data_IF_511909780119
#
_entry.id   IF_511909780119
#
_cell.length_a   1.000
_cell.length_b   1.000
_cell.length_c   1.000
_cell.angle_alpha   90.00
_cell.angle_beta   90.00
_cell.angle_gamma   90.00
#
_symmetry.space_group_name_H-M   'P 1'
#
loop_
_entity.id
_entity.type
_entity.pdbx_description
1 polymer ?
#
# COMPACT_ATOMS: atom_id res chain seq x y z
N UNK A 1 -51.89 -47.21 -19.83
CA UNK A 1 -50.64 -46.53 -20.25
C UNK A 1 -49.75 -46.39 -18.71
N UNK A 2 -48.76 -46.88 -19.21
CA UNK A 2 -47.47 -46.95 -17.84
C UNK A 2 -47.27 -45.71 -17.47
N UNK A 3 -46.79 -46.32 -16.15
CA UNK A 3 -46.56 -45.24 -15.41
C UNK A 3 -45.34 -44.08 -15.67
N UNK A 4 -45.04 -43.12 -14.73
CA UNK A 4 -43.64 -42.88 -14.58
C UNK A 4 -43.91 -41.79 -13.08
N UNK A 5 -43.22 -41.46 -11.74
CA UNK A 5 -43.26 -40.85 -10.76
C UNK A 5 -41.50 -40.03 -11.49
N UNK A 6 -41.56 -38.91 -11.26
CA UNK A 6 -40.62 -38.58 -11.25
C UNK A 6 -40.21 -36.90 -10.04
N UNK A 7 -39.55 -37.58 -8.86
CA UNK A 7 -39.12 -36.18 -7.64
C UNK A 7 -38.16 -35.56 -8.08
N UNK A 8 -37.54 -34.43 -8.25
CA UNK A 8 -36.18 -33.76 -8.60
C UNK A 8 -36.53 -32.56 -7.45
N UNK A 9 -36.48 -32.52 -6.46
CA UNK A 9 -35.00 -31.95 -5.74
C UNK A 9 -35.03 -30.41 -5.58
N UNK A 10 -35.45 -29.62 -5.06
CA UNK A 10 -35.13 -28.62 -4.67
C UNK A 10 -33.85 -28.64 -3.94
N UNK A 11 -32.42 -28.51 -5.13
CA UNK A 11 -31.52 -28.31 -4.12
C UNK A 11 -31.17 -26.76 -4.55
N UNK A 12 -30.77 -26.51 -2.91
CA UNK A 12 -30.18 -24.89 -2.77
C UNK A 12 -28.96 -24.35 -3.72
N UNK A 13 -28.86 -24.20 -4.52
CA UNK A 13 -27.94 -23.56 -5.65
C UNK A 13 -27.32 -22.22 -4.55
N UNK A 14 -26.61 -22.70 -3.29
CA UNK A 14 -25.25 -21.44 -3.51
C UNK A 14 -23.89 -21.28 -4.35
N UNK A 15 -24.47 -20.44 -5.45
CA UNK A 15 -23.41 -19.84 -6.00
C UNK A 15 -22.29 -20.07 -5.06
N UNK A 16 -21.32 -20.68 -5.15
CA UNK A 16 -20.01 -20.36 -4.83
C UNK A 16 -19.58 -19.56 -5.57
N UNK A 17 -19.36 -18.11 -5.28
CA UNK A 17 -18.92 -17.35 -5.94
C UNK A 17 -16.94 -17.58 -5.98
N UNK A 18 -16.64 -18.25 -7.00
CA UNK A 18 -14.83 -18.58 -7.13
C UNK A 18 -14.43 -17.35 -6.73
N UNK A 19 -13.50 -17.52 -5.70
CA UNK A 19 -12.12 -16.59 -5.23
C UNK A 19 -11.67 -16.67 -6.58
N UNK A 20 -11.88 -16.39 -7.64
CA UNK A 20 -10.19 -16.23 -9.10
C UNK A 20 -9.69 -15.21 -8.70
N UNK A 21 -8.51 -15.32 -7.72
CA UNK A 21 -7.38 -14.44 -7.40
C UNK A 21 -7.00 -14.36 -8.98
N UNK A 22 -7.40 -13.05 -9.67
CA UNK A 22 -6.77 -12.65 -10.54
C UNK A 22 -5.52 -12.12 -10.38
N UNK A 23 -4.04 -12.97 -11.18
CA UNK A 23 -3.05 -12.36 -11.17
C UNK A 23 -2.96 -10.81 -12.09
N UNK A 24 -1.97 -10.29 -12.08
CA UNK A 24 -1.72 -9.43 -13.05
C UNK A 24 -1.90 -9.71 -14.38
N UNK A 25 -2.28 -9.54 -15.54
CA UNK A 25 -2.09 -10.03 -16.62
C UNK A 25 -0.60 -9.29 -17.70
N UNK A 26 -0.11 -8.39 -16.82
CA UNK A 26 1.21 -7.88 -17.47
C UNK A 26 2.30 -8.78 -17.26
N UNK A 27 2.66 -9.30 -15.33
CA UNK A 27 3.41 -9.56 -14.89
C UNK A 27 3.48 -10.99 -14.26
N UNK A 28 1.86 -11.45 -14.13
CA UNK A 28 1.72 -12.92 -13.24
C UNK A 28 1.61 -12.68 -11.32
N UNK A 29 2.04 -11.67 -11.40
CA UNK A 29 1.77 -11.35 -9.54
C UNK A 29 0.96 -11.48 -9.80
N UNK A 30 0.34 -11.88 -8.45
CA UNK A 30 -0.89 -11.63 -7.42
C UNK A 30 -1.33 -10.42 -6.49
N UNK A 31 -1.95 -9.91 -7.38
CA UNK A 31 -2.17 -8.35 -6.75
C UNK A 31 -3.17 -8.74 -5.69
N UNK A 32 -3.56 -7.18 -5.08
CA UNK A 32 -4.45 -7.23 -3.90
C UNK A 32 -5.77 -5.87 -3.94
N UNK A 33 -6.96 -7.25 -3.19
CA UNK A 33 -8.30 -5.90 -3.58
C UNK A 33 -8.39 -4.78 -3.88
N UNK A 34 -9.08 -3.98 -4.25
CA UNK A 34 -9.05 -2.67 -4.38
C UNK A 34 -10.31 -2.10 -4.47
N UNK A 35 -11.29 -1.29 -3.93
CA UNK A 35 -11.83 -0.84 -3.99
C UNK A 35 -12.20 0.25 -5.73
N UNK A 36 -13.36 0.15 -6.17
CA UNK A 36 -13.43 1.02 -7.35
C UNK A 36 -13.45 2.80 -7.30
N UNK A 37 -13.50 2.69 -6.01
CA UNK A 37 -13.82 4.53 -5.61
C UNK A 37 -12.49 5.14 -5.43
N UNK A 38 -11.17 3.83 -5.08
CA UNK A 38 -9.67 4.34 -5.12
C UNK A 38 -9.27 4.32 -6.27
N UNK A 39 -9.59 3.47 -7.01
CA UNK A 39 -9.25 3.73 -8.73
C UNK A 39 -9.62 5.08 -9.03
N UNK A 40 -10.99 5.61 -8.98
CA UNK A 40 -11.50 6.55 -9.64
C UNK A 40 -10.60 7.44 -9.04
N UNK A 41 -10.21 7.84 -8.11
CA UNK A 41 -9.94 8.57 -6.96
C UNK A 41 -8.26 8.85 -7.54
N UNK A 42 -7.73 7.96 -7.84
CA UNK A 42 -6.15 7.99 -8.68
C UNK A 42 -6.31 8.33 -9.89
N UNK A 43 -6.94 7.83 -10.75
CA UNK A 43 -6.82 8.45 -12.53
C UNK A 43 -6.74 9.34 -13.00
N UNK A 44 -6.01 9.83 -13.74
CA UNK A 44 -6.08 11.14 -14.38
C UNK A 44 -7.52 11.19 -15.07
N UNK A 45 -7.66 12.83 -15.16
CA UNK A 45 -8.82 12.96 -15.74
C UNK A 45 -9.87 12.40 -16.82
N UNK A 46 -8.79 12.50 -18.23
CA UNK A 46 -9.30 11.75 -19.14
C UNK A 46 -8.68 10.49 -19.20
N UNK A 47 -8.64 9.59 -18.53
CA UNK A 47 -8.32 8.13 -18.28
C UNK A 47 -9.93 7.81 -17.52
N UNK A 48 -10.06 8.52 -16.31
CA UNK A 48 -11.05 8.66 -15.65
C UNK A 48 -12.84 8.23 -16.06
N UNK A 49 -12.47 9.17 -17.39
CA UNK A 49 -13.89 9.54 -18.38
C UNK A 49 -14.11 8.33 -19.09
N UNK A 50 -13.25 7.17 -19.29
CA UNK A 50 -13.51 5.66 -19.92
C UNK A 50 -13.65 4.91 -19.29
N UNK A 51 -13.11 4.51 -17.58
CA UNK A 51 -13.49 3.50 -16.99
C UNK A 51 -15.16 3.50 -17.02
N UNK A 52 -14.88 1.89 -17.19
CA UNK A 52 -15.92 1.11 -16.97
C UNK A 52 -17.06 0.62 -15.50
N UNK A 53 -17.80 1.04 -15.59
CA UNK A 53 -18.34 1.25 -13.69
C UNK A 53 -19.17 0.12 -13.63
N UNK A 54 -19.22 -0.49 -14.51
CA UNK A 54 -20.03 -2.27 -14.32
C UNK A 54 -18.92 -3.23 -13.83
N UNK A 55 -17.58 -2.83 -13.82
CA UNK A 55 -16.24 -3.89 -13.49
C UNK A 55 -16.57 -3.50 -11.84
N UNK A 56 -17.02 -4.86 -11.58
CA UNK A 56 -17.26 -4.72 -9.65
C UNK A 56 -16.44 -5.16 -8.79
N UNK A 57 -14.86 -5.47 -9.27
CA UNK A 57 -13.83 -5.30 -8.55
C UNK A 57 -12.23 -5.26 -9.26
N UNK A 58 -11.77 -4.39 -8.60
CA UNK A 58 -10.34 -3.97 -9.23
C UNK A 58 -8.98 -4.19 -8.34
N UNK A 59 -7.98 -4.84 -8.55
CA UNK A 59 -6.44 -4.88 -7.74
C UNK A 59 -5.98 -4.18 -8.49
N UNK A 60 -4.78 -3.86 -7.52
CA UNK A 60 -3.22 -3.44 -6.96
C UNK A 60 -2.25 -4.20 -7.51
N UNK A 61 -1.69 -3.94 -8.81
CA UNK A 61 -0.20 -4.81 -8.72
C UNK A 61 0.39 -4.54 -7.59
N UNK A 62 1.32 -5.65 -6.94
CA UNK A 62 1.88 -5.41 -6.17
C UNK A 62 3.18 -5.84 -6.30
N UNK A 63 3.57 -5.97 -7.79
CA UNK A 63 5.09 -5.68 -7.91
C UNK A 63 5.81 -4.43 -8.45
N UNK A 64 6.70 -4.02 -8.17
CA UNK A 64 7.42 -2.52 -7.89
C UNK A 64 7.95 -2.84 -9.79
N UNK A 65 8.46 -3.74 -10.35
CA UNK A 65 9.17 -3.75 -11.57
C UNK A 65 7.65 -3.30 -12.95
N UNK A 66 6.86 -4.15 -11.93
CA UNK A 66 5.63 -3.47 -13.22
C UNK A 66 4.81 -2.30 -13.50
N UNK A 67 4.89 -1.38 -14.72
CA UNK A 67 4.19 -0.29 -14.64
C UNK A 67 2.64 -0.06 -14.61
N UNK A 68 2.09 -1.54 -14.76
CA UNK A 68 0.61 -1.65 -14.08
C UNK A 68 0.64 -1.58 -12.92
N UNK A 69 -0.60 -0.57 -12.64
CA UNK A 69 -1.30 -0.22 -11.55
C UNK A 69 -2.41 -0.65 -11.22
N UNK A 70 -3.34 -0.89 -11.72
CA UNK A 70 -4.41 -1.45 -11.11
C UNK A 70 -5.13 -2.37 -12.55
N UNK A 71 -5.58 -3.46 -12.20
CA UNK A 71 -6.61 -4.35 -13.03
C UNK A 71 -7.48 -4.69 -12.92
N UNK A 72 -8.72 -4.80 -13.64
CA UNK A 72 -9.85 -5.92 -13.28
C UNK A 72 -9.41 -6.93 -13.31
N UNK A 73 -10.82 -7.70 -12.20
CA UNK A 73 -10.40 -9.34 -11.68
C UNK A 73 -10.73 -9.63 -13.88
N UNK A 74 -11.77 -9.48 -14.76
CA UNK A 74 -12.19 -10.20 -16.15
C UNK A 74 -10.90 -9.40 -16.48
N UNK A 75 -9.96 -8.68 -16.47
CA UNK A 75 -8.66 -8.60 -17.07
C UNK A 75 -9.03 -7.22 -18.15
N UNK A 76 -10.31 -6.74 -17.96
CA UNK A 76 -10.89 -5.95 -19.41
C UNK A 76 -10.44 -4.75 -18.89
N UNK A 77 -10.03 -4.17 -18.53
CA UNK A 77 -9.01 -2.74 -17.70
C UNK A 77 -7.99 -3.19 -17.00
N UNK A 78 -6.80 -2.25 -17.37
CA UNK A 78 -5.46 -2.17 -16.92
C UNK A 78 -5.66 -0.92 -17.19
N UNK A 79 -4.67 -0.16 -15.90
CA UNK A 79 -4.02 1.23 -15.64
C UNK A 79 -2.47 1.48 -15.48
N UNK A 80 -2.06 1.96 -16.26
CA UNK A 80 -0.74 2.09 -15.63
C UNK A 80 -0.31 3.16 -14.95
N UNK A 81 1.22 2.98 -14.33
CA UNK A 81 1.79 4.35 -13.52
C UNK A 81 1.81 5.50 -14.50
N UNK A 82 1.61 5.76 -15.71
CA UNK A 82 1.09 6.69 -16.79
C UNK A 82 -0.32 7.49 -16.93
N UNK A 83 -1.62 6.70 -16.07
CA UNK A 83 -2.85 6.71 -15.88
C UNK A 83 -2.93 7.88 -14.71
N UNK A 84 -1.84 7.41 -13.55
CA UNK A 84 -2.15 7.72 -12.53
C UNK A 84 -1.52 8.89 -12.22
N UNK A 85 -2.16 9.58 -11.37
CA UNK A 85 -2.12 11.19 -11.02
C UNK A 85 -0.93 11.61 -10.15
N UNK A 86 -0.71 10.89 -9.02
CA UNK A 86 0.46 10.33 -8.60
C UNK A 86 1.81 9.06 -8.57
N UNK A 87 2.32 9.39 -8.44
CA UNK A 87 3.65 8.22 -7.81
C UNK A 87 3.62 7.29 -7.33
N UNK A 88 3.17 6.18 -7.73
CA UNK A 88 2.89 4.95 -6.73
C UNK A 88 4.07 4.41 -6.05
N UNK A 89 4.27 4.80 -4.41
CA UNK A 89 5.74 4.49 -3.33
C UNK A 89 6.41 3.04 -4.07
N UNK A 90 5.61 1.91 -3.85
CA UNK A 90 6.33 0.65 -4.84
C UNK A 90 6.74 0.66 -5.88
N UNK A 91 6.65 1.45 -6.94
CA UNK A 91 6.87 1.24 -7.94
C UNK A 91 7.91 2.57 -8.60
N UNK A 92 8.22 3.81 -7.55
CA UNK A 92 8.67 4.66 -8.09
C UNK A 92 9.97 4.92 -7.44
N UNK A 93 11.37 4.88 -7.66
CA UNK A 93 12.28 5.47 -7.02
C UNK A 93 12.97 6.42 -6.63
N UNK A 94 11.58 7.49 -7.54
CA UNK A 94 12.19 9.06 -7.55
C UNK A 94 11.97 9.76 -5.92
N UNK A 95 13.22 10.43 -5.32
CA UNK A 95 12.85 11.40 -4.18
C UNK A 95 11.77 11.61 -3.85
N UNK A 96 11.12 12.43 -4.76
CA UNK A 96 9.88 13.28 -4.69
C UNK A 96 8.65 12.03 -4.43
N UNK A 97 8.72 10.83 -4.66
CA UNK A 97 7.26 9.89 -4.67
C UNK A 97 6.97 10.11 -2.64
N UNK A 98 5.64 9.98 -2.62
CA UNK A 98 5.30 9.99 -1.69
C UNK A 98 5.32 8.90 -0.61
N UNK A 99 5.42 8.75 0.41
CA UNK A 99 5.70 7.83 1.34
C UNK A 99 4.25 8.01 2.30
N UNK A 100 3.25 9.10 2.03
CA UNK A 100 1.91 9.31 2.54
C UNK A 100 1.24 10.61 2.01
N UNK A 101 0.62 9.62 1.16
CA UNK A 101 -0.50 10.71 0.24
C UNK A 101 -1.56 11.54 0.95
N UNK A 102 -1.60 11.82 1.93
CA UNK A 102 -2.53 11.83 3.18
C UNK A 102 -1.90 13.68 3.50
N UNK A 103 -0.50 13.31 3.99
CA UNK A 103 0.13 13.80 4.67
C UNK A 103 1.19 14.91 3.55
N UNK A 104 1.19 14.57 2.27
CA UNK A 104 2.23 14.67 1.31
C UNK A 104 3.61 14.49 1.76
N UNK A 105 3.68 13.93 2.56
CA UNK A 105 5.24 13.01 3.36
C UNK A 105 5.72 12.18 1.92
N UNK A 106 6.97 13.17 1.51
CA UNK A 106 7.66 12.19 0.55
C UNK A 106 8.83 11.80 1.08
N UNK A 107 9.82 10.12 0.19
CA UNK A 107 10.39 10.05 0.22
C UNK A 107 11.76 11.15 0.74
N UNK A 108 12.67 11.82 -0.37
CA UNK A 108 13.26 13.11 0.36
C UNK A 108 13.13 13.46 1.52
N UNK A 109 12.11 14.03 1.90
CA UNK A 109 11.57 14.37 3.01
C UNK A 109 12.37 13.75 4.69
N UNK A 110 11.75 12.09 4.19
CA UNK A 110 12.43 11.29 5.43
C UNK A 110 14.13 10.90 4.94
N UNK A 111 14.49 10.68 3.83
CA UNK A 111 15.99 10.63 3.80
C UNK A 111 16.55 12.18 4.24
N UNK A 112 16.01 13.41 4.50
CA UNK A 112 16.77 14.87 4.81
C UNK A 112 17.22 13.92 6.38
N UNK A 113 15.56 13.73 7.05
CA UNK A 113 15.99 13.67 8.22
C UNK A 113 16.81 12.22 8.70
N UNK A 114 17.08 11.81 7.78
CA UNK A 114 18.26 10.61 8.16
C UNK A 114 19.68 10.72 8.00
N UNK A 115 19.61 11.60 7.01
CA UNK A 115 20.77 12.47 6.76
C UNK A 115 21.51 13.29 7.78
N UNK A 116 20.38 14.26 8.30
CA UNK A 116 20.91 14.72 9.26
C UNK A 116 20.50 14.24 11.06
N UNK A 117 20.86 12.90 11.10
CA UNK A 117 20.76 12.37 11.84
C UNK A 117 19.67 12.48 13.30
N UNK A 118 18.67 12.75 12.29
CA UNK A 118 17.22 12.98 13.42
C UNK A 118 16.91 12.06 14.13
N UNK A 119 16.64 12.73 15.98
CA UNK A 119 16.43 11.32 16.35
C UNK A 119 15.16 11.16 16.89
N UNK A 120 15.10 9.35 17.42
CA UNK A 120 13.39 9.11 16.82
C UNK A 120 13.06 9.41 16.14
N UNK A 121 13.51 9.00 14.46
CA UNK A 121 13.14 9.19 13.32
C UNK A 121 11.55 8.34 12.80
N UNK A 122 11.70 7.10 13.78
CA UNK A 122 10.08 6.43 13.83
C UNK A 122 9.15 6.87 14.50
N UNK A 123 9.77 7.38 15.33
CA UNK A 123 8.99 8.28 16.42
C UNK A 123 8.04 10.11 15.76
N UNK A 124 8.78 10.41 15.39
CA UNK A 124 8.62 11.58 14.21
C UNK A 124 7.62 11.10 12.87
N UNK A 125 7.82 10.45 12.33
CA UNK A 125 7.45 10.04 10.95
C UNK A 125 5.92 9.18 11.23
N UNK A 126 5.70 8.76 12.68
CA UNK A 126 4.38 8.32 13.30
C UNK A 126 3.45 9.38 13.77
N UNK A 127 4.20 10.66 14.39
CA UNK A 127 3.51 11.62 14.51
C UNK A 127 3.12 12.45 13.02
N UNK A 128 3.81 12.38 12.12
CA UNK A 128 3.37 13.40 11.04
C UNK A 128 2.27 12.75 10.25
N UNK A 129 2.18 10.77 9.99
CA UNK A 129 1.22 10.47 9.53
C UNK A 129 -0.02 10.26 10.29
N UNK A 130 0.17 10.76 11.36
CA UNK A 130 -1.11 10.84 12.87
C UNK A 130 -1.57 12.02 12.64
N UNK A 131 -1.29 13.37 12.48
CA UNK A 131 -1.85 14.42 12.75
C UNK A 131 -2.71 15.16 11.51
N UNK A 132 -3.87 15.12 12.29
CA UNK A 132 -4.95 15.96 11.05
C UNK A 132 -5.62 14.33 10.61
N UNK A 133 -6.66 14.74 9.54
CA UNK A 133 -7.49 13.78 9.21
C UNK A 133 -6.77 13.11 8.02
N UNK A 134 -7.19 11.68 7.75
CA UNK A 134 -6.76 10.78 6.83
C UNK A 134 -8.18 10.43 5.65
N UNK A 135 -7.80 10.00 4.16
CA UNK A 135 -8.37 10.07 3.54
C UNK A 135 -7.80 8.74 2.67
N UNK A 136 -7.44 7.49 3.31
CA UNK A 136 -6.29 6.72 2.48
C UNK A 136 -6.96 6.07 1.46
N UNK A 137 -8.13 5.90 1.67
CA UNK A 137 -9.18 5.19 0.61
C UNK A 137 -9.27 6.12 -0.74
N UNK A 138 -8.93 7.44 -0.93
CA UNK A 138 -8.89 8.16 -2.06
C UNK A 138 -7.99 8.36 -2.35
N UNK A 139 -6.81 8.80 -1.60
CA UNK A 139 -5.16 9.20 -1.78
C UNK A 139 -4.39 8.28 -2.04
N UNK A 140 -4.35 7.78 -1.35
CA UNK A 140 -3.78 5.79 -1.42
C UNK A 140 -3.62 5.28 -2.16
N UNK A 141 -2.85 5.37 -3.78
CA UNK A 141 -2.75 3.70 -4.95
C UNK A 141 -3.38 2.25 -4.23
N UNK A 142 -2.86 2.29 -3.01
CA UNK A 142 -3.15 1.14 -2.20
C UNK A 142 -4.64 1.50 -1.40
N UNK A 143 -5.27 2.28 -1.44
CA UNK A 143 -6.81 2.17 -0.85
C UNK A 143 -6.83 2.12 0.56
N UNK A 144 -5.24 1.77 1.14
CA UNK A 144 -4.93 1.58 2.70
C UNK A 144 -4.27 2.39 3.51
N UNK A 145 -4.02 2.43 4.68
CA UNK A 145 -2.57 3.02 5.29
C UNK A 145 -1.26 2.67 4.83
N UNK A 146 -0.82 4.10 4.33
CA UNK A 146 0.62 4.19 4.38
C UNK A 146 1.92 3.45 5.13
N UNK A 147 1.23 3.02 6.15
CA UNK A 147 2.02 2.09 7.53
C UNK A 147 2.85 1.34 6.57
N UNK A 148 1.94 0.34 5.84
CA UNK A 148 3.72 -0.98 5.73
C UNK A 148 4.41 0.08 4.54
N UNK A 149 3.93 0.32 3.56
CA UNK A 149 5.10 1.56 2.52
C UNK A 149 5.97 1.78 3.22
N UNK A 150 6.00 2.59 4.57
CA UNK A 150 6.64 3.30 5.25
C UNK A 150 7.58 2.46 6.41
N UNK A 151 6.94 1.19 6.61
CA UNK A 151 7.68 0.30 7.62
C UNK A 151 9.03 -0.03 6.53
N UNK A 152 8.51 -0.13 5.41
CA UNK A 152 8.84 -0.76 4.29
C UNK A 152 10.44 -0.33 4.09
N UNK A 153 9.73 0.97 3.69
CA UNK A 153 10.88 2.31 3.69
C UNK A 153 11.64 2.41 4.30
N UNK A 154 11.34 2.11 6.11
CA UNK A 154 12.44 2.50 6.68
C UNK A 154 13.53 1.44 7.31
N UNK A 155 12.67 0.67 6.94
CA UNK A 155 13.89 -0.87 7.15
C UNK A 155 14.44 -0.94 6.14
N UNK A 156 14.54 -0.52 4.99
CA UNK A 156 16.00 -0.14 3.98
C UNK A 156 16.84 0.65 5.13
N UNK A 157 16.76 1.95 5.89
CA UNK A 157 17.67 2.58 6.58
C UNK A 157 17.95 1.71 7.65
N UNK A 158 17.78 0.44 7.92
CA UNK A 158 18.02 0.13 9.72
C UNK A 158 17.11 0.57 10.54
N UNK A 159 15.92 1.32 10.19
CA UNK A 159 15.22 2.07 11.14
C UNK A 159 13.76 1.11 11.44
N UNK A 160 13.32 0.37 12.54
CA UNK A 160 12.59 -0.04 13.38
C UNK A 160 11.16 0.59 13.01
N UNK A 161 10.27 0.89 12.61
CA UNK A 161 9.25 1.93 12.65
C UNK A 161 8.57 1.62 13.87
N UNK A 162 8.41 0.14 14.19
CA UNK A 162 7.59 -0.37 15.44
C UNK A 162 8.71 -0.27 17.12
N UNK A 163 9.46 0.09 17.03
CA UNK A 163 10.39 0.07 18.24
C UNK A 163 9.56 1.29 19.04
N UNK A 164 9.24 0.63 20.20
CA UNK A 164 8.41 0.99 21.25
C UNK A 164 9.84 1.52 22.34
N UNK A 165 10.85 2.07 22.21
CA UNK A 165 11.48 3.06 23.21
C UNK A 165 12.38 1.63 23.81
N UNK A 166 13.49 1.01 23.73
CA UNK A 166 14.37 0.96 24.24
C UNK A 166 15.88 1.18 24.16
N UNK A 167 16.02 2.39 23.83
CA UNK A 167 17.87 3.61 24.24
C UNK A 167 17.74 4.13 25.13
N UNK A 168 17.80 3.44 26.60
CA UNK A 168 18.66 3.67 27.50
C UNK A 168 20.11 3.39 26.59
N UNK A 169 20.62 4.95 26.88
CA UNK A 169 21.40 5.13 26.55
C UNK A 169 22.19 4.78 28.09
N UNK A 170 22.70 4.24 28.35
CA UNK A 170 23.74 3.65 29.66
C UNK A 170 25.07 4.54 29.33
N UNK A 171 24.73 5.99 29.99
CA UNK A 171 25.56 6.39 30.82
C UNK A 171 26.46 5.56 31.65
N UNK A 172 27.93 5.40 31.47
CA UNK A 172 28.65 4.52 31.77
C UNK A 172 29.04 5.27 32.85
N UNK A 173 28.48 4.53 33.89
CA UNK A 173 28.81 5.26 35.12
C UNK A 173 30.20 4.97 35.44
N UNK A 174 31.19 5.07 34.96
CA UNK A 174 32.49 4.50 35.42
C UNK A 174 33.76 5.60 34.87
N UNK A 175 33.47 6.57 35.52
CA UNK A 175 34.59 7.42 35.13
C UNK A 175 34.48 8.60 36.40
N UNK A 176 35.36 7.50 37.50
CA UNK A 176 35.81 7.89 38.81
C UNK A 176 37.20 6.58 39.12
N UNK A 177 37.91 7.08 39.53
CA UNK A 177 39.14 7.57 39.79
C UNK A 177 40.50 6.95 39.91
N UNK A 178 41.45 7.22 39.65
CA UNK A 178 42.53 7.29 40.95
C UNK A 178 43.98 7.49 40.50
N UNK A 179 44.81 8.56 40.32
CA UNK A 179 46.28 8.53 40.21
C UNK A 179 46.93 7.47 41.44
N UNK A 180 47.64 7.60 41.33
CA UNK A 180 49.24 6.73 42.24
C UNK A 180 48.85 5.19 41.71
N UNK A 181 49.98 4.44 41.34
CA UNK A 181 51.18 4.53 42.41
C UNK A 181 52.58 4.95 41.09
#
# INVERSE_FOLDING_TARGET
>A
MIFTNKRASESCGCATQENVVYVCPSCGTKGSNVNAITVKSQLKKEVRTTMKLDVGLFNFCTNPQCDTVYYSNDGSEIFLQSDIKSKVTIKNEDPKTPLCYCKKLLKESVIEMINRKEPAIAKKVKEIIADGKSFCEKSNPKGTCCTEDITSFLKGYGIDFNESKKTTFSLNPNALSSCCC
#
